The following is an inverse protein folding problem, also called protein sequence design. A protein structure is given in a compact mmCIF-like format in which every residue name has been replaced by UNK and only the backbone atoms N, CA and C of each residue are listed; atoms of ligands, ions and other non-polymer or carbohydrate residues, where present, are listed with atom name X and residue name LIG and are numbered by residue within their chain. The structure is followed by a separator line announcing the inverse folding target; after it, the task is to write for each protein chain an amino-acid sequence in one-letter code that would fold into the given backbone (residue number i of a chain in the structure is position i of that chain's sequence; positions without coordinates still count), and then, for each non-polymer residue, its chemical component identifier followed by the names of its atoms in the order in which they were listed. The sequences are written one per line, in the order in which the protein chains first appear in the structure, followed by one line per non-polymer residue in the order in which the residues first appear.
data_IF_482836899672
#
_entry.id   IF_482836899672
#
_cell.length_a   1.000
_cell.length_b   1.000
_cell.length_c   1.000
_cell.angle_alpha   90.00
_cell.angle_beta   90.00
_cell.angle_gamma   90.00
#
_symmetry.space_group_name_H-M   'P 1'
#
loop_
_entity.id
_entity.type
_entity.pdbx_description
1 polymer ?
#
# COMPACT_ATOMS: atom_id res chain seq x y z
N UNK A 1 39.65 37.78 -16.81
CA UNK A 1 38.93 36.55 -16.69
C UNK A 1 38.06 35.97 -15.27
N UNK A 2 37.74 36.96 -14.22
CA UNK A 2 36.80 36.51 -13.21
C UNK A 2 35.66 36.25 -13.63
N UNK A 3 35.07 37.65 -14.22
CA UNK A 3 33.23 37.85 -14.08
C UNK A 3 32.54 36.88 -14.79
N UNK A 4 32.93 35.92 -16.11
CA UNK A 4 32.16 35.31 -16.47
C UNK A 4 32.72 33.84 -15.82
N UNK A 5 32.95 33.53 -15.25
CA UNK A 5 33.45 32.26 -14.19
C UNK A 5 31.80 32.05 -12.97
N UNK A 6 31.98 33.66 -12.33
CA UNK A 6 31.32 33.56 -11.37
C UNK A 6 29.78 33.44 -12.17
N UNK A 7 29.49 34.35 -13.29
CA UNK A 7 28.36 34.33 -13.96
C UNK A 7 27.58 33.13 -14.12
N UNK A 8 29.06 31.90 -14.95
CA UNK A 8 28.54 30.73 -15.16
C UNK A 8 28.05 29.68 -14.04
N UNK A 9 29.02 29.73 -13.03
CA UNK A 9 28.57 28.81 -11.89
C UNK A 9 27.10 29.45 -11.15
N UNK A 10 26.68 30.81 -11.12
CA UNK A 10 25.16 31.20 -10.81
C UNK A 10 24.46 30.49 -11.57
N UNK A 11 24.65 30.20 -12.78
CA UNK A 11 23.38 29.65 -14.00
C UNK A 11 23.84 28.36 -13.81
N UNK A 12 24.67 27.57 -13.66
CA UNK A 12 24.85 26.05 -13.11
C UNK A 12 23.89 25.81 -11.74
N UNK A 13 24.40 26.52 -10.84
CA UNK A 13 23.60 26.65 -9.53
C UNK A 13 21.92 26.48 -9.38
N UNK A 14 21.31 27.92 -10.32
CA UNK A 14 20.26 27.76 -10.44
C UNK A 14 19.57 26.45 -11.33
N UNK A 15 20.37 25.54 -12.29
CA UNK A 15 19.39 24.73 -12.86
C UNK A 15 19.62 23.91 -12.01
N UNK A 16 20.99 23.34 -11.46
CA UNK A 16 20.86 22.60 -10.41
C UNK A 16 19.69 22.20 -9.67
N UNK A 17 19.00 23.92 -8.90
CA UNK A 17 18.29 24.02 -7.82
C UNK A 17 17.39 23.62 -8.52
N UNK A 18 16.78 24.07 -9.57
CA UNK A 18 15.77 24.00 -10.27
C UNK A 18 15.30 22.32 -10.78
N UNK A 19 16.37 21.91 -11.02
CA UNK A 19 16.62 19.94 -11.38
C UNK A 19 16.40 19.08 -9.84
N UNK A 20 16.65 20.14 -8.89
CA UNK A 20 16.24 18.76 -7.84
C UNK A 20 15.30 19.51 -6.87
N UNK A 21 14.60 20.68 -6.95
CA UNK A 21 13.06 21.19 -6.69
C UNK A 21 12.16 20.01 -7.69
N UNK A 22 12.29 20.51 -9.22
CA UNK A 22 11.89 19.35 -9.94
C UNK A 22 11.57 18.41 -9.64
N UNK A 23 13.19 17.60 -9.71
CA UNK A 23 12.70 16.04 -9.13
C UNK A 23 12.10 15.76 -8.02
N UNK A 24 12.33 16.53 -7.05
CA UNK A 24 11.40 16.70 -5.60
C UNK A 24 9.98 17.02 -5.82
N UNK A 25 9.90 17.60 -6.58
CA UNK A 25 8.23 18.64 -6.69
C UNK A 25 7.43 17.11 -7.63
N UNK A 26 8.34 16.55 -9.00
CA UNK A 26 7.72 15.59 -9.42
C UNK A 26 7.66 13.91 -8.17
N UNK A 27 8.19 13.78 -7.45
CA UNK A 27 8.66 12.41 -6.58
C UNK A 27 7.48 12.81 -5.41
N UNK A 28 7.45 13.84 -5.33
CA UNK A 28 6.69 14.21 -4.24
C UNK A 28 4.85 14.46 -4.56
N UNK A 29 4.75 14.59 -5.68
CA UNK A 29 3.70 14.85 -6.56
C UNK A 29 2.95 12.84 -7.17
N UNK A 30 4.14 12.57 -7.52
CA UNK A 30 3.81 11.19 -7.68
C UNK A 30 3.46 10.13 -6.67
N UNK A 31 4.01 10.49 -5.31
CA UNK A 31 3.96 9.44 -4.12
C UNK A 31 2.32 10.40 -3.66
N UNK A 32 2.06 11.45 -3.81
CA UNK A 32 0.56 11.85 -3.16
C UNK A 32 -0.56 11.36 -4.23
N UNK A 33 -0.26 11.72 -5.86
CA UNK A 33 -1.05 11.29 -6.69
C UNK A 33 -1.81 9.72 -6.87
N UNK A 34 -0.89 9.01 -6.98
CA UNK A 34 -0.81 7.94 -7.33
C UNK A 34 -0.94 6.58 -6.30
N UNK A 35 -0.49 7.24 -5.02
CA UNK A 35 -0.66 6.23 -3.82
C UNK A 35 0.69 5.34 -3.85
N UNK A 36 1.39 4.11 -3.03
CA UNK A 36 2.26 4.09 -3.63
C UNK A 36 1.93 3.13 -4.99
N UNK A 37 3.30 2.77 -5.54
CA UNK A 37 3.12 1.53 -7.05
C UNK A 37 2.91 0.75 -6.07
N UNK A 38 2.94 0.02 -5.29
CA UNK A 38 2.54 -1.04 -4.43
C UNK A 38 1.01 -1.46 -4.15
N UNK A 39 0.21 -0.20 -3.91
CA UNK A 39 -1.04 -0.40 -3.75
C UNK A 39 -1.89 -0.75 -5.11
N UNK A 40 -2.47 -1.72 -5.12
CA UNK A 40 -2.64 -2.44 -6.73
C UNK A 40 -3.99 -1.17 -6.59
N UNK A 41 -4.47 -0.50 -8.09
CA UNK A 41 -5.67 -0.32 -8.70
C UNK A 41 -6.50 -0.30 -7.73
N UNK A 42 -7.50 0.85 -7.18
CA UNK A 42 -8.47 0.94 -6.70
C UNK A 42 -9.56 0.00 -7.53
N UNK A 43 -10.32 -0.92 -5.60
CA UNK A 43 -11.05 -2.17 -6.15
C UNK A 43 -12.02 -2.02 -7.62
N UNK A 44 -12.80 -0.51 -8.21
CA UNK A 44 -13.63 -0.19 -9.05
C UNK A 44 -12.31 -0.56 -10.12
N UNK A 45 -11.37 0.38 -10.12
CA UNK A 45 -10.70 0.23 -11.26
C UNK A 45 -9.98 -1.56 -11.81
N UNK A 46 -9.83 -2.27 -10.89
CA UNK A 46 -9.57 -3.58 -11.01
C UNK A 46 -10.75 -4.46 -11.51
N UNK A 47 -11.65 -4.11 -11.09
CA UNK A 47 -12.82 -4.63 -11.92
C UNK A 47 -13.31 -4.13 -13.58
N UNK A 48 -13.04 -3.05 -13.29
CA UNK A 48 -13.08 -2.41 -14.90
C UNK A 48 -11.53 -2.71 -15.87
N UNK A 49 -10.99 -3.14 -15.00
CA UNK A 49 -9.52 -3.52 -16.32
C UNK A 49 -9.86 -4.99 -16.49
N UNK A 50 -10.41 -5.52 -15.47
CA UNK A 50 -10.78 -7.11 -15.75
C UNK A 50 -12.40 -7.47 -16.70
N UNK A 51 -13.09 -6.59 -17.05
CA UNK A 51 -14.00 -6.61 -17.96
C UNK A 51 -13.60 -5.94 -19.31
N UNK A 52 -12.64 -5.00 -19.37
CA UNK A 52 -11.84 -4.61 -20.60
C UNK A 52 -11.60 -5.58 -20.69
N UNK A 53 -10.04 -6.28 -20.49
CA UNK A 53 -9.69 -7.66 -20.69
C UNK A 53 -10.49 -8.41 -21.17
N UNK A 54 -11.56 -8.91 -20.50
CA UNK A 54 -12.37 -9.67 -21.09
C UNK A 54 -13.28 -9.63 -22.29
N UNK A 55 -13.31 -8.53 -22.67
CA UNK A 55 -14.08 -7.88 -23.53
C UNK A 55 -13.53 -7.77 -24.85
N UNK A 56 -11.77 -7.34 -24.82
CA UNK A 56 -11.09 -7.50 -25.94
C UNK A 56 -10.60 -9.00 -26.36
N UNK A 57 -10.45 -9.90 -25.30
CA UNK A 57 -10.21 -11.30 -25.58
C UNK A 57 -11.18 -12.34 -25.97
N UNK A 58 -12.74 -11.66 -25.43
CA UNK A 58 -13.43 -12.73 -25.95
C UNK A 58 -15.23 -12.16 -26.63
N UNK A 59 -14.43 -10.78 -27.06
CA UNK A 59 -15.37 -10.22 -28.07
C UNK A 59 -16.75 -10.16 -27.58
N UNK A 60 -16.95 -9.05 -26.03
CA UNK A 60 -18.18 -9.58 -25.87
C UNK A 60 -18.93 -8.33 -26.23
N UNK A 61 -20.55 -8.67 -26.21
CA UNK A 61 -21.35 -7.85 -26.70
C UNK A 61 -21.51 -6.68 -25.49
N UNK A 62 -22.37 -5.10 -25.55
CA UNK A 62 -22.65 -4.90 -24.90
C UNK A 62 -23.60 -5.16 -23.13
N UNK A 63 -24.27 -5.60 -24.03
CA UNK A 63 -25.45 -6.26 -22.92
C UNK A 63 -24.43 -7.30 -22.28
N UNK A 64 -23.30 -8.40 -22.95
CA UNK A 64 -22.70 -9.57 -21.96
C UNK A 64 -21.56 -8.48 -21.05
N UNK A 65 -21.20 -7.33 -21.29
CA UNK A 65 -20.55 -6.37 -19.92
C UNK A 65 -21.22 -5.90 -19.15
N UNK A 66 -22.56 -5.67 -19.33
CA UNK A 66 -23.52 -4.83 -18.94
C UNK A 66 -23.85 -6.34 -17.33
N UNK A 67 -24.08 -7.49 -17.82
CA UNK A 67 -24.29 -8.16 -17.18
C UNK A 67 -23.08 -8.65 -16.07
N UNK A 68 -22.24 -9.13 -16.86
CA UNK A 68 -20.95 -9.69 -16.09
C UNK A 68 -20.38 -8.35 -15.34
N UNK A 69 -20.35 -7.19 -15.47
CA UNK A 69 -20.20 -6.06 -14.53
C UNK A 69 -21.05 -6.30 -13.54
N UNK A 70 -22.71 -6.28 -13.36
CA UNK A 70 -23.57 -7.07 -11.96
C UNK A 70 -23.20 -7.94 -11.21
N UNK A 71 -22.61 -9.14 -12.25
CA UNK A 71 -21.81 -10.76 -11.38
C UNK A 71 -20.61 -10.40 -10.85
N UNK A 72 -19.72 -9.59 -11.11
CA UNK A 72 -18.54 -9.16 -10.27
C UNK A 72 -18.93 -8.13 -9.48
N UNK A 73 -20.12 -7.19 -9.31
CA UNK A 73 -20.23 -6.38 -7.86
C UNK A 73 -20.70 -7.24 -7.27
N UNK A 74 -21.92 -8.31 -7.37
CA UNK A 74 -22.51 -9.33 -6.51
C UNK A 74 -21.50 -9.98 -5.58
N UNK A 75 -20.68 -10.70 -6.90
CA UNK A 75 -19.40 -11.88 -5.73
C UNK A 75 -18.51 -11.00 -5.32
N UNK A 76 -17.90 -9.15 -5.38
CA UNK A 76 -17.44 -8.19 -4.36
C UNK A 76 -18.23 -8.39 -3.29
N UNK A 77 -19.62 -8.18 -3.47
CA UNK A 77 -20.13 -7.82 -1.83
C UNK A 77 -20.26 -9.27 -1.31
N UNK A 78 -20.72 -10.37 -1.86
CA UNK A 78 -20.65 -11.26 -1.14
C UNK A 78 -19.41 -11.95 -0.46
N UNK A 79 -17.95 -11.57 -1.58
CA UNK A 79 -16.87 -11.36 -1.03
C UNK A 79 -16.50 -10.80 0.56
N UNK A 80 -16.86 -9.86 0.45
CA UNK A 80 -16.36 -8.31 1.60
C UNK A 80 -17.73 -8.76 3.06
N UNK A 81 -18.52 -10.15 2.69
CA UNK A 81 -19.98 -10.27 3.64
C UNK A 81 -18.69 -10.83 4.26
N UNK A 82 -18.23 -12.30 3.34
CA UNK A 82 -17.88 -13.26 4.08
C UNK A 82 -16.22 -13.54 4.36
N UNK A 83 -15.41 -12.14 4.31
CA UNK A 83 -14.18 -12.41 5.05
C UNK A 83 -14.46 -11.15 5.92
N UNK A 84 -15.58 -10.38 6.63
CA UNK A 84 -15.74 -9.31 7.05
C UNK A 84 -15.57 -10.25 8.58
N UNK A 85 -16.06 -11.04 9.17
CA UNK A 85 -15.71 -11.43 10.68
C UNK A 85 -14.62 -12.10 10.43
N UNK A 86 -13.91 -12.52 9.69
CA UNK A 86 -12.56 -13.24 9.54
C UNK A 86 -11.45 -11.69 9.99
N UNK A 87 -12.12 -10.94 9.42
CA UNK A 87 -11.25 -9.38 9.50
C UNK A 87 -11.36 -9.01 10.86
N UNK A 88 -12.41 -9.16 11.55
CA UNK A 88 -12.99 -8.69 12.96
C UNK A 88 -12.22 -9.72 13.63
N UNK A 89 -12.42 -10.96 13.77
CA UNK A 89 -11.52 -11.80 14.33
C UNK A 89 -9.99 -11.63 14.61
N UNK A 90 -9.52 -11.55 13.57
CA UNK A 90 -7.90 -11.72 13.68
C UNK A 90 -7.56 -9.83 14.55
N UNK A 91 -8.28 -9.22 14.36
CA UNK A 91 -8.19 -7.81 15.00
C UNK A 91 -8.29 -8.00 16.54
N UNK A 92 -9.48 -8.38 17.02
CA UNK A 92 -9.67 -8.94 18.54
C UNK A 92 -8.85 -10.22 18.57
N UNK A 93 -8.45 -10.93 18.37
CA UNK A 93 -7.03 -11.57 18.36
C UNK A 93 -5.90 -10.64 18.62
N UNK A 94 -5.64 -9.88 17.62
CA UNK A 94 -4.08 -9.18 18.32
C UNK A 94 -4.63 -8.02 19.36
N UNK A 95 -5.62 -7.27 19.23
CA UNK A 95 -5.92 -6.68 20.38
C UNK A 95 -5.96 -7.67 21.79
N UNK A 96 -5.93 -8.39 22.21
CA UNK A 96 -6.20 -9.14 23.52
C UNK A 96 -4.38 -9.53 23.55
N UNK A 97 -3.58 -9.95 22.33
CA UNK A 97 -2.04 -10.21 22.69
C UNK A 97 -1.72 -9.07 22.44
N UNK A 98 -1.80 -7.99 22.12
CA UNK A 98 -1.21 -6.36 22.59
C UNK A 98 -1.31 -5.95 24.26
N UNK A 99 -2.90 -6.28 24.36
CA UNK A 99 -3.19 -6.17 25.87
C UNK A 99 -2.24 -6.82 26.79
N UNK A 100 -1.69 -8.09 26.36
CA UNK A 100 -0.80 -8.95 27.37
C UNK A 100 0.43 -8.69 26.84
N UNK A 101 1.08 -8.26 26.10
CA UNK A 101 2.03 -7.02 25.97
C UNK A 101 2.67 -6.54 26.81
N UNK A 102 1.67 -5.26 26.23
CA UNK A 102 1.37 -4.16 27.31
C UNK A 102 1.46 -4.44 29.05
N UNK A 103 0.25 -5.61 29.44
CA UNK A 103 0.91 -5.78 31.09
C UNK A 103 2.26 -6.33 31.33
N UNK A 104 2.93 -7.36 30.33
CA UNK A 104 4.43 -7.61 31.07
C UNK A 104 5.52 -6.17 30.95
N UNK A 105 5.06 -5.22 30.49
CA UNK A 105 5.56 -3.75 29.85
C UNK A 105 5.02 -2.51 31.38
N UNK A 106 6.90 -2.10 31.23
CA UNK A 106 7.12 -0.87 31.88
C UNK A 106 6.34 0.11 31.62
N UNK A 107 5.19 1.62 32.66
CA UNK A 107 4.78 2.74 31.60
C UNK A 107 5.11 3.05 30.75
N UNK A 108 6.45 3.74 30.64
CA UNK A 108 7.37 4.16 29.75
C UNK A 108 7.20 2.99 28.55
N UNK A 109 7.83 1.78 27.97
CA UNK A 109 7.48 0.71 27.41
C UNK A 109 5.96 0.34 26.80
N UNK A 110 5.55 0.37 27.66
CA UNK A 110 3.75 0.24 27.31
C UNK A 110 3.85 1.76 26.76
N UNK A 111 3.91 2.63 26.93
CA UNK A 111 3.44 3.86 25.88
C UNK A 111 3.77 3.91 24.63
N UNK A 112 5.11 3.60 24.39
CA UNK A 112 6.11 3.67 23.36
C UNK A 112 5.15 2.08 22.45
N UNK A 113 5.00 1.22 22.48
CA UNK A 113 4.04 -0.16 22.34
C UNK A 113 3.01 0.46 21.71
N UNK A 114 2.06 1.07 22.21
CA UNK A 114 0.91 1.54 21.55
C UNK A 114 0.73 2.68 20.65
N UNK A 115 2.07 3.21 20.33
CA UNK A 115 2.31 4.33 19.49
C UNK A 115 2.88 3.24 18.07
N UNK A 116 4.03 2.37 18.45
CA UNK A 116 4.39 1.04 17.71
C UNK A 116 3.42 0.71 16.78
N UNK A 117 2.15 -0.41 17.17
CA UNK A 117 1.53 -0.55 17.03
C UNK A 117 0.52 0.17 16.41
N UNK A 118 0.14 1.04 16.84
CA UNK A 118 -0.38 2.59 16.10
C UNK A 118 -0.13 2.62 14.44
N UNK A 119 0.99 3.05 14.64
CA UNK A 119 2.15 2.81 13.48
C UNK A 119 1.86 1.57 12.50
N UNK A 120 2.07 0.50 12.54
CA UNK A 120 2.33 -0.23 12.31
C UNK A 120 0.81 -0.71 11.61
N UNK A 121 -0.65 -0.43 12.57
CA UNK A 121 -1.84 -0.55 12.18
C UNK A 121 -2.20 0.38 10.78
N UNK A 122 -1.92 1.95 11.07
CA UNK A 122 -2.45 2.40 9.72
C UNK A 122 -1.61 2.05 8.83
N UNK A 123 0.23 1.25 8.60
CA UNK A 123 0.82 0.72 7.95
C UNK A 123 -0.30 -0.10 6.72
N UNK A 124 -0.79 -1.11 7.52
CA UNK A 124 -1.65 -2.32 7.20
C UNK A 124 -2.95 -1.97 6.32
N UNK A 125 -3.64 -1.10 6.30
CA UNK A 125 -4.91 -0.41 5.49
C UNK A 125 -4.05 0.28 4.14
N UNK A 126 -2.86 0.01 4.01
CA UNK A 126 -2.10 0.33 2.57
C UNK A 126 -1.99 -0.63 2.05
N UNK A 127 -2.16 -1.39 1.30
CA UNK A 127 -1.78 -3.01 0.45
C UNK A 127 -1.29 -3.29 1.54
N UNK A 128 -1.12 -4.61 0.34
CA UNK A 128 -0.85 -6.04 1.63
C UNK A 128 0.96 -5.96 1.72
N UNK A 129 0.87 -6.61 2.97
CA UNK A 129 2.60 -7.14 3.57
C UNK A 129 3.58 -7.76 2.40
N UNK A 130 4.63 -7.08 2.23
CA UNK A 130 5.42 -7.63 1.86
C UNK A 130 5.70 -8.87 2.40
N UNK A 131 5.67 -10.18 1.65
CA UNK A 131 5.72 -11.56 2.70
C UNK A 131 7.11 -11.46 2.92
N UNK A 132 6.96 -10.66 4.24
CA UNK A 132 8.32 -11.13 5.19
C UNK A 132 8.09 -12.76 5.13
N UNK A 133 8.55 -13.73 4.20
CA UNK A 133 9.05 -15.16 4.57
C UNK A 133 9.72 -14.46 5.54
N UNK A 134 9.43 -15.63 6.97
CA UNK A 134 10.12 -15.86 8.04
C UNK A 134 11.26 -17.37 7.83
N UNK A 135 12.06 -16.49 7.24
CA UNK A 135 13.49 -17.19 7.11
C UNK A 135 14.08 -17.12 8.29
N UNK A 136 13.61 -17.85 9.57
CA UNK A 136 13.84 -17.90 10.45
C UNK A 136 13.75 -19.31 11.42
N UNK A 137 12.52 -20.20 11.02
CA UNK A 137 12.52 -21.02 11.70
C UNK A 137 12.50 -22.48 10.72
N UNK A 138 13.89 -23.07 10.48
CA UNK A 138 14.09 -24.45 9.90
C UNK A 138 13.98 -24.75 11.03
N UNK A 139 12.60 -26.42 11.60
CA UNK A 139 13.54 -27.13 12.47
C UNK A 139 14.08 -27.65 12.38
N UNK A 140 15.17 -27.89 13.62
CA UNK A 140 16.81 -28.98 13.47
C UNK A 140 16.54 -30.21 12.63
N UNK A 141 17.52 -30.36 12.09
CA UNK A 141 17.51 -31.78 11.35
C UNK A 141 17.35 -32.77 12.38
N UNK A 142 16.05 -33.91 12.47
CA UNK A 142 16.02 -35.24 12.82
C UNK A 142 17.14 -36.02 12.89
N UNK A 143 18.34 -36.31 13.79
CA UNK A 143 19.05 -37.41 13.86
C UNK A 143 18.61 -38.61 13.96
#
# INVERSE_FOLDING_TARGET
MKSNFWAAAAFVGVFVLGAVAGAGGTRAYMFKEFGSPFDGPPREVRSRLRIQAMRRQLDLSPDQVTKIKTILQDAEEEHEKALKPCRDEMEAVRKRVDEKIIESLDPAQATKFREFSEKMHKRRGRGPFPHAHPSGFLPPPRH
#
